data_IF_328795125662
#
_entry.id   IF_328795125662
#
_cell.length_a   1.000
_cell.length_b   1.000
_cell.length_c   1.000
_cell.angle_alpha   90.00
_cell.angle_beta   90.00
_cell.angle_gamma   90.00
#
_symmetry.space_group_name_H-M   'P 1'
#
loop_
_entity.id
_entity.type
_entity.pdbx_description
1 polymer ?
#
# COMPACT_ATOMS: atom_id res chain seq x y z
N UNK A 1 -13.76 -76.40 0.44
CA UNK A 1 -13.07 -75.03 1.70
C UNK A 1 -11.73 -74.93 1.42
N UNK A 2 -10.23 -75.28 0.76
CA UNK A 2 -9.10 -74.26 0.81
C UNK A 2 -8.98 -73.40 -0.49
N UNK A 3 -9.70 -73.64 -1.64
CA UNK A 3 -9.72 -73.02 -2.54
C UNK A 3 -10.74 -71.28 -2.15
N UNK A 4 -11.86 -71.13 -0.98
CA UNK A 4 -12.39 -70.21 -0.86
C UNK A 4 -11.41 -69.09 0.05
N UNK A 5 -10.52 -69.75 0.50
CA UNK A 5 -9.79 -69.23 1.45
C UNK A 5 -8.35 -68.48 0.90
N UNK A 6 -7.84 -69.07 0.00
CA UNK A 6 -6.80 -68.10 -1.09
C UNK A 6 -6.82 -67.17 -1.83
N UNK A 7 -8.29 -67.56 -2.21
CA UNK A 7 -9.11 -66.09 -3.24
C UNK A 7 -9.28 -65.02 -2.21
N UNK A 8 -9.56 -64.70 -0.97
CA UNK A 8 -10.05 -63.76 0.22
C UNK A 8 -8.26 -62.80 0.76
N UNK A 9 -7.45 -64.03 0.76
CA UNK A 9 -6.37 -63.46 0.86
C UNK A 9 -5.42 -62.79 -0.33
N UNK A 10 -5.75 -63.55 -1.31
CA UNK A 10 -5.18 -62.74 -2.85
C UNK A 10 -5.78 -61.31 -2.65
N UNK A 11 -7.29 -61.26 -2.29
CA UNK A 11 -8.02 -59.93 -3.11
C UNK A 11 -7.47 -59.01 -1.56
N UNK A 12 -7.36 -59.35 -0.53
CA UNK A 12 -6.47 -58.56 0.60
C UNK A 12 -5.47 -57.38 0.11
N UNK A 13 -4.02 -58.45 -0.09
CA UNK A 13 -3.10 -58.28 -0.43
C UNK A 13 -3.32 -57.23 -1.79
N UNK A 14 -4.17 -57.33 -2.45
CA UNK A 14 -4.19 -56.39 -3.97
C UNK A 14 -4.67 -55.43 -3.43
N UNK A 15 -5.90 -55.00 -2.42
CA UNK A 15 -6.59 -54.11 -2.28
C UNK A 15 -5.08 -53.34 -1.09
N UNK A 16 -4.27 -53.81 -0.48
CA UNK A 16 -3.68 -53.53 0.26
C UNK A 16 -2.16 -52.51 -0.07
N UNK A 17 -1.72 -53.62 -1.21
CA UNK A 17 -1.20 -52.88 -2.31
C UNK A 17 -1.61 -51.87 -3.17
N UNK A 18 -2.68 -51.75 -3.73
CA UNK A 18 -3.45 -50.62 -4.31
C UNK A 18 -3.01 -49.39 -3.49
N UNK A 19 -3.72 -49.69 -2.05
CA UNK A 19 -4.00 -47.90 -0.82
C UNK A 19 -2.58 -47.82 -0.81
N UNK A 20 -1.51 -48.23 -0.65
CA UNK A 20 -0.20 -48.03 -0.73
C UNK A 20 0.66 -47.14 -1.55
N UNK A 21 0.13 -47.89 -3.01
CA UNK A 21 0.40 -47.31 -4.35
C UNK A 21 -0.11 -45.69 -4.40
N UNK A 22 -1.51 -45.94 -4.03
CA UNK A 22 -2.11 -44.38 -4.23
C UNK A 22 -1.64 -43.65 -3.42
N UNK A 23 -1.62 -43.80 -1.84
CA UNK A 23 -1.12 -43.18 -1.44
C UNK A 23 0.73 -42.34 -1.27
N UNK A 24 1.46 -42.90 -1.71
CA UNK A 24 2.69 -42.92 -2.38
C UNK A 24 2.34 -41.97 -3.15
N UNK A 25 1.47 -41.64 -4.47
CA UNK A 25 1.40 -41.46 -5.91
C UNK A 25 0.75 -39.47 -4.88
N UNK A 26 0.23 -39.64 -4.44
CA UNK A 26 -0.48 -38.74 -3.51
C UNK A 26 0.71 -38.20 -2.75
N UNK A 27 1.12 -38.29 -2.31
CA UNK A 27 2.65 -37.85 -1.18
C UNK A 27 3.15 -36.88 -2.36
N UNK A 28 3.72 -38.04 -3.37
CA UNK A 28 4.95 -37.27 -4.59
C UNK A 28 4.07 -36.65 -5.63
N UNK A 29 2.58 -36.46 -5.53
CA UNK A 29 2.07 -35.23 -5.95
C UNK A 29 2.33 -34.01 -5.34
N UNK A 30 2.02 -34.13 -4.02
CA UNK A 30 1.76 -33.12 -3.35
C UNK A 30 3.76 -32.68 -2.83
N UNK A 31 3.97 -33.75 -3.07
CA UNK A 31 6.07 -32.92 -2.93
C UNK A 31 6.18 -32.25 -4.17
N UNK A 32 5.85 -32.76 -5.18
CA UNK A 32 5.98 -32.00 -6.72
C UNK A 32 5.30 -30.38 -6.50
N UNK A 33 4.00 -30.60 -5.93
CA UNK A 33 3.33 -28.97 -5.60
C UNK A 33 4.00 -28.47 -4.06
N UNK A 34 4.50 -28.88 -3.48
CA UNK A 34 5.73 -28.43 -2.38
C UNK A 34 6.82 -27.97 -3.01
N UNK A 35 7.61 -28.66 -3.80
CA UNK A 35 8.64 -28.17 -4.07
C UNK A 35 8.54 -27.01 -5.40
N UNK A 36 7.57 -26.79 -6.26
CA UNK A 36 7.23 -25.80 -6.84
C UNK A 36 6.54 -24.55 -5.56
N UNK A 37 5.94 -24.99 -5.36
CA UNK A 37 5.57 -23.63 -3.77
C UNK A 37 6.83 -23.03 -3.28
N UNK A 38 7.38 -23.86 -2.71
CA UNK A 38 9.25 -23.72 -2.00
C UNK A 38 10.18 -22.81 -2.99
N UNK A 39 10.39 -23.12 -4.70
CA UNK A 39 10.83 -22.37 -5.59
C UNK A 39 10.34 -21.36 -5.60
N UNK A 40 8.53 -20.99 -5.71
CA UNK A 40 8.19 -20.01 -6.00
C UNK A 40 7.81 -18.66 -4.84
N UNK A 41 8.54 -19.01 -3.95
CA UNK A 41 9.24 -17.66 -2.92
C UNK A 41 10.34 -17.60 -3.54
N UNK A 42 11.19 -16.93 -4.30
CA UNK A 42 12.69 -16.68 -4.78
C UNK A 42 13.19 -16.28 -3.21
N UNK A 43 13.92 -16.73 -2.85
CA UNK A 43 14.61 -16.21 -1.65
C UNK A 43 15.52 -15.29 -2.41
N UNK A 44 14.76 -13.91 -2.53
CA UNK A 44 15.49 -13.25 -3.83
C UNK A 44 17.00 -12.34 -3.23
N UNK A 45 18.26 -12.84 -4.09
CA UNK A 45 19.24 -12.49 -3.71
C UNK A 45 19.05 -10.98 -3.08
N UNK A 46 19.64 -9.82 -2.20
CA UNK A 46 19.90 -8.46 -2.32
C UNK A 46 19.90 -8.19 -3.06
N UNK A 47 19.27 -6.69 -3.63
CA UNK A 47 19.12 -5.94 -5.07
C UNK A 47 20.63 -5.71 -4.93
N UNK A 48 20.99 -6.04 -6.30
CA UNK A 48 22.75 -5.86 -6.70
C UNK A 48 22.83 -4.03 -6.43
N UNK A 49 23.51 -4.15 -5.44
CA UNK A 49 24.45 -3.18 -4.78
C UNK A 49 23.72 -2.37 -3.91
N UNK A 50 22.91 -2.98 -2.64
CA UNK A 50 22.46 -2.64 -1.40
C UNK A 50 23.77 -2.71 -0.36
N UNK A 51 24.28 -3.75 -0.41
CA UNK A 51 25.47 -3.59 0.57
C UNK A 51 25.00 -3.53 2.00
N UNK A 52 25.78 -3.41 2.56
CA UNK A 52 25.91 -3.39 4.66
C UNK A 52 25.01 -2.09 4.38
N UNK A 53 24.65 -1.64 5.89
CA UNK A 53 23.83 -0.62 6.17
C UNK A 53 25.10 0.58 6.40
N UNK A 54 25.46 1.51 6.50
CA UNK A 54 26.48 2.59 6.59
C UNK A 54 25.63 3.35 7.40
N UNK A 55 25.77 3.15 8.99
CA UNK A 55 25.39 3.71 10.16
C UNK A 55 26.28 4.93 10.44
N UNK A 56 27.44 5.29 9.78
CA UNK A 56 27.61 6.54 10.60
C UNK A 56 27.51 7.34 9.41
N UNK A 57 26.86 7.04 7.88
CA UNK A 57 25.82 8.13 6.99
C UNK A 57 24.55 8.75 7.43
N UNK A 58 24.21 7.76 8.37
CA UNK A 58 22.69 7.70 9.24
C UNK A 58 23.14 9.19 10.12
N UNK A 59 24.32 8.70 10.60
CA UNK A 59 24.33 9.40 12.16
C UNK A 59 24.88 11.07 11.62
N UNK A 60 25.38 10.95 9.90
CA UNK A 60 25.82 12.06 9.36
C UNK A 60 24.66 13.15 8.87
N UNK A 61 23.70 12.64 8.96
CA UNK A 61 22.15 13.34 8.10
C UNK A 61 21.76 14.06 8.83
N UNK A 62 21.54 15.76 8.50
CA UNK A 62 20.81 16.24 8.91
C UNK A 62 19.69 16.51 9.50
N UNK A 63 18.83 16.54 10.38
CA UNK A 63 17.34 16.43 10.84
C UNK A 63 16.15 17.04 9.17
N UNK A 64 16.52 17.69 8.41
CA UNK A 64 16.42 17.98 7.44
C UNK A 64 16.24 17.74 6.12
N UNK A 65 17.53 16.88 6.10
CA UNK A 65 17.01 16.33 5.06
C UNK A 65 16.65 14.78 5.42
N UNK A 66 17.02 14.13 6.66
CA UNK A 66 16.30 13.12 7.23
C UNK A 66 14.93 13.19 6.85
N UNK A 67 13.99 14.61 6.87
CA UNK A 67 12.53 14.40 6.75
C UNK A 67 12.41 14.33 5.19
N UNK A 68 13.15 15.42 4.39
CA UNK A 68 12.98 15.04 3.39
C UNK A 68 13.45 13.36 2.70
N UNK A 69 14.36 12.63 2.85
CA UNK A 69 14.22 11.90 2.74
C UNK A 69 12.71 10.36 2.75
N UNK A 70 12.29 10.97 3.99
CA UNK A 70 11.33 9.98 4.86
C UNK A 70 10.21 10.09 4.41
N UNK A 71 9.67 11.75 3.58
CA UNK A 71 8.55 12.13 2.44
C UNK A 71 8.66 11.73 1.49
N UNK A 72 9.63 11.38 1.09
CA UNK A 72 10.06 11.10 -0.59
C UNK A 72 9.56 9.62 -0.27
N UNK A 73 10.04 8.64 0.93
CA UNK A 73 10.03 7.21 0.71
C UNK A 73 8.17 7.04 1.02
N UNK A 74 7.17 7.90 2.23
CA UNK A 74 5.97 7.71 2.65
C UNK A 74 5.14 7.80 1.24
N UNK A 75 5.50 8.81 0.34
CA UNK A 75 4.76 9.06 -1.06
C UNK A 75 4.97 7.93 -2.00
N UNK A 76 5.49 7.33 -2.16
CA UNK A 76 6.40 6.23 -2.83
C UNK A 76 5.60 4.91 -2.54
N UNK A 77 5.62 4.89 -1.19
CA UNK A 77 5.24 3.26 -0.29
C UNK A 77 4.63 2.58 -0.72
N UNK A 78 3.54 3.37 -0.74
CA UNK A 78 1.79 2.55 -0.96
C UNK A 78 1.40 1.85 -2.64
N UNK A 79 2.79 2.77 -3.76
CA UNK A 79 2.60 2.22 -5.25
C UNK A 79 3.96 1.84 -5.29
N UNK A 80 4.42 1.22 -4.45
CA UNK A 80 6.36 0.77 -4.02
C UNK A 80 6.49 -0.27 -5.08
N UNK A 81 6.05 -0.83 -6.31
CA UNK A 81 5.63 -1.73 -7.03
C UNK A 81 5.05 -1.43 -8.64
N UNK A 82 3.98 -0.22 -8.18
CA UNK A 82 3.57 0.19 -9.87
C UNK A 82 4.08 1.79 -10.41
N UNK A 83 3.31 2.21 -10.95
CA UNK A 83 3.50 3.30 -11.88
C UNK A 83 2.87 4.78 -10.81
N UNK A 84 3.91 5.77 -10.35
CA UNK A 84 3.45 7.72 -9.99
C UNK A 84 4.09 8.10 -11.09
N UNK A 85 3.58 9.52 -10.98
CA UNK A 85 3.51 10.34 -11.69
C UNK A 85 5.56 10.45 -11.87
N UNK A 86 5.94 10.58 -10.43
CA UNK A 86 7.49 10.63 -10.33
C UNK A 86 8.32 9.26 -11.52
N UNK A 87 7.59 8.19 -10.78
CA UNK A 87 7.86 6.59 -11.65
C UNK A 87 6.87 6.29 -12.66
N UNK A 88 6.91 6.77 -13.89
CA UNK A 88 6.33 6.34 -14.87
C UNK A 88 6.71 5.10 -15.76
N UNK A 89 6.01 4.49 -16.74
CA UNK A 89 6.40 3.65 -17.35
C UNK A 89 7.38 4.22 -18.91
N UNK A 90 8.19 3.62 -19.34
CA UNK A 90 8.39 1.86 -19.29
C UNK A 90 9.68 1.75 -17.81
N UNK A 91 9.68 2.57 -17.29
CA UNK A 91 11.23 1.98 -16.56
C UNK A 91 11.23 2.41 -14.97
N UNK A 92 10.07 3.00 -14.68
CA UNK A 92 9.69 3.94 -13.41
C UNK A 92 10.01 2.62 -12.03
N UNK A 93 9.44 1.35 -11.92
CA UNK A 93 9.68 1.03 -11.12
C UNK A 93 11.26 0.43 -10.85
N UNK A 94 12.49 0.47 -11.78
CA UNK A 94 13.81 0.98 -11.61
C UNK A 94 14.70 2.28 -11.44
N UNK A 95 13.81 2.94 -11.95
CA UNK A 95 14.21 4.47 -11.24
C UNK A 95 13.73 4.64 -9.99
N UNK A 96 12.87 3.54 -9.25
CA UNK A 96 12.40 3.93 -8.02
C UNK A 96 13.37 3.47 -7.59
N UNK A 97 13.96 1.81 -7.84
CA UNK A 97 14.83 1.13 -7.30
C UNK A 97 15.75 1.87 -6.68
N UNK A 98 16.64 2.36 -7.78
CA UNK A 98 17.73 3.16 -8.01
C UNK A 98 17.36 4.31 -6.99
N UNK A 99 16.97 4.73 -6.91
CA UNK A 99 16.71 6.65 -6.18
C UNK A 99 16.52 5.82 -4.42
N UNK A 100 15.74 4.97 -4.31
CA UNK A 100 15.92 4.06 -3.18
C UNK A 100 17.23 3.83 -2.46
N UNK A 101 17.38 2.62 -3.49
CA UNK A 101 18.85 2.57 -3.10
C UNK A 101 20.10 3.91 -2.88
N UNK A 102 20.14 5.10 -3.78
CA UNK A 102 20.92 6.59 -3.73
C UNK A 102 20.32 6.81 -2.12
N UNK A 103 19.23 6.79 -1.34
CA UNK A 103 18.59 7.44 -0.58
C UNK A 103 19.24 6.22 0.87
N UNK A 104 19.30 5.13 0.43
CA UNK A 104 19.76 4.58 2.00
C UNK A 104 21.43 4.32 1.57
N UNK A 105 21.95 4.53 0.32
CA UNK A 105 23.43 5.03 0.31
C UNK A 105 23.89 6.60 1.10
N UNK A 106 22.76 7.54 1.11
CA UNK A 106 22.73 8.66 1.83
C UNK A 106 22.63 8.72 2.96
N UNK A 107 22.59 7.42 3.50
CA UNK A 107 22.25 7.11 5.03
C UNK A 107 20.63 6.92 5.60
N UNK A 108 19.70 6.72 4.96
CA UNK A 108 18.07 6.36 5.46
C UNK A 108 18.00 5.03 5.65
N UNK A 109 17.73 4.77 7.05
CA UNK A 109 17.81 3.64 7.20
C UNK A 109 16.75 2.61 6.98
N UNK A 110 15.54 3.69 6.79
CA UNK A 110 13.98 3.72 6.47
C UNK A 110 14.46 3.19 4.93
N UNK A 111 14.47 3.78 3.75
CA UNK A 111 14.78 3.21 2.53
C UNK A 111 15.48 1.81 2.10
N UNK A 112 16.70 1.99 3.12
CA UNK A 112 17.30 0.73 3.14
C UNK A 112 16.99 -0.07 3.56
N UNK A 113 15.85 -0.29 4.89
CA UNK A 113 15.08 -1.30 5.50
C UNK A 113 13.53 -1.55 4.31
N UNK A 114 13.26 -0.82 3.97
CA UNK A 114 12.36 -0.70 2.49
C UNK A 114 12.76 -1.83 1.72
N UNK A 115 13.46 -1.23 1.05
CA UNK A 115 13.99 -2.30 -0.15
C UNK A 115 14.63 -3.54 0.37
N UNK A 116 15.17 -3.96 1.56
CA UNK A 116 15.16 -5.22 2.26
C UNK A 116 13.32 -6.21 1.92
N UNK A 117 12.79 -5.27 1.98
CA UNK A 117 11.13 -6.04 2.01
C UNK A 117 10.04 -5.61 0.73
N UNK A 118 10.36 -4.68 0.34
CA UNK A 118 9.51 -4.03 -1.08
C UNK A 118 10.15 -3.47 -2.33
N UNK A 119 11.38 -4.06 -2.95
CA UNK A 119 12.00 -3.84 -3.53
C UNK A 119 11.24 -3.31 -4.64
N UNK A 120 11.31 -1.79 -5.59
CA UNK A 120 10.35 -1.55 -6.43
C UNK A 120 10.06 -2.45 -7.93
N UNK A 121 11.33 -3.35 -8.11
CA UNK A 121 11.54 -4.22 -9.59
C UNK A 121 11.61 -5.25 -9.01
N UNK A 122 11.04 -5.74 -8.07
CA UNK A 122 10.85 -7.33 -7.60
C UNK A 122 9.60 -7.64 -6.78
N UNK A 123 9.36 -8.40 -5.91
CA UNK A 123 8.07 -9.16 -5.32
C UNK A 123 9.08 -8.91 -3.71
N UNK A 124 7.75 -8.86 -2.82
CA UNK A 124 7.75 -8.47 -1.65
C UNK A 124 8.77 -9.97 -1.08
N UNK A 125 9.50 -9.78 -0.19
CA UNK A 125 10.67 -10.70 0.80
C UNK A 125 10.01 -10.64 2.04
N UNK A 126 10.49 -11.63 2.60
CA UNK A 126 10.30 -12.02 4.44
C UNK A 126 10.41 -10.81 5.12
N UNK A 127 9.44 -10.09 5.59
CA UNK A 127 9.23 -8.98 6.24
C UNK A 127 9.76 -8.91 7.77
N UNK A 128 10.17 -10.29 8.33
CA UNK A 128 10.44 -10.61 10.08
C UNK A 128 11.76 -9.69 10.37
N UNK A 129 12.73 -9.94 9.13
CA UNK A 129 14.02 -9.23 9.76
C UNK A 129 13.97 -7.31 9.96
N UNK A 130 13.57 -6.99 8.81
CA UNK A 130 13.13 -5.54 9.07
C UNK A 130 12.02 -5.34 9.81
N UNK A 131 10.74 -5.77 9.87
CA UNK A 131 10.18 -5.49 10.96
C UNK A 131 10.93 -5.55 12.90
N UNK A 132 11.41 -6.41 12.65
CA UNK A 132 12.40 -6.72 13.99
C UNK A 132 12.95 -5.55 14.08
N UNK A 133 13.73 -5.16 13.17
CA UNK A 133 14.75 -3.68 12.96
C UNK A 133 13.89 -2.58 13.40
N UNK A 134 12.71 -2.52 12.27
CA UNK A 134 11.83 -1.16 12.68
C UNK A 134 11.35 -0.95 13.85
N UNK A 135 10.61 -2.57 14.85
CA UNK A 135 10.63 -2.46 16.09
C UNK A 135 11.59 -1.94 17.26
N UNK A 136 12.66 -2.37 16.77
CA UNK A 136 14.23 -1.63 17.91
C UNK A 136 13.80 0.06 17.94
N UNK A 137 13.69 0.53 15.98
CA UNK A 137 13.48 1.95 15.70
C UNK A 137 12.78 2.53 16.64
N UNK A 138 11.33 2.17 16.46
CA UNK A 138 10.63 2.36 17.10
C UNK A 138 9.88 2.46 18.35
N UNK A 139 10.94 1.96 19.42
CA UNK A 139 11.04 1.74 20.86
C UNK A 139 11.85 2.71 20.99
N UNK A 140 12.92 3.61 20.69
CA UNK A 140 13.55 4.56 20.64
C UNK A 140 13.02 5.64 20.39
N UNK A 141 11.65 5.62 19.92
CA UNK A 141 10.79 7.08 19.70
C UNK A 141 10.49 7.48 18.68
N UNK A 142 11.29 6.86 17.34
CA UNK A 142 11.27 7.05 16.18
C UNK A 142 9.86 6.94 15.52
N UNK A 143 9.12 8.20 15.17
CA UNK A 143 7.68 7.88 14.93
C UNK A 143 7.86 7.30 13.31
N UNK A 144 8.30 7.72 12.22
CA UNK A 144 8.81 7.56 10.96
C UNK A 144 9.12 5.91 11.16
N UNK A 145 9.55 4.98 11.83
CA UNK A 145 9.66 3.52 12.04
C UNK A 145 8.14 3.01 12.51
N UNK A 146 8.11 3.71 12.98
CA UNK A 146 6.19 3.07 13.86
C UNK A 146 5.33 3.15 12.85
N UNK A 147 5.34 4.12 11.67
CA UNK A 147 4.91 4.11 10.85
C UNK A 147 4.97 3.26 9.48
N UNK A 148 6.74 2.90 9.18
CA UNK A 148 7.27 2.34 8.05
C UNK A 148 6.78 1.01 8.57
N UNK A 149 6.80 0.14 9.48
CA UNK A 149 6.12 -0.84 10.50
C UNK A 149 4.90 -0.96 9.39
N UNK A 150 3.70 -0.67 10.15
CA UNK A 150 2.30 -0.37 9.78
C UNK A 150 2.84 -0.10 7.74
N UNK A 151 3.10 0.38 7.42
CA UNK A 151 3.38 0.55 5.47
C UNK A 151 3.69 -0.91 4.97
N UNK A 152 4.76 -1.51 5.61
CA UNK A 152 5.05 -2.71 5.07
C UNK A 152 3.93 -3.56 5.06
N UNK A 153 3.67 -3.90 6.68
CA UNK A 153 2.85 -4.97 6.81
C UNK A 153 1.56 -4.83 6.19
N UNK A 154 1.02 -4.08 6.17
CA UNK A 154 -0.83 -3.45 4.61
C UNK A 154 -0.22 -3.65 3.42
N UNK A 155 0.78 -3.68 3.04
CA UNK A 155 1.05 -4.44 1.92
C UNK A 155 1.98 -5.79 1.47
N UNK A 156 1.81 -6.41 2.58
CA UNK A 156 2.13 -8.06 2.25
C UNK A 156 0.99 -8.48 1.68
N UNK A 157 1.13 -9.84 1.12
CA UNK A 157 0.11 -10.85 0.51
C UNK A 157 -1.10 -11.49 1.25
N UNK A 158 -2.20 -11.51 1.07
CA UNK A 158 -2.88 -12.09 1.89
C UNK A 158 -3.24 -13.63 1.55
N UNK A 159 -3.42 -14.28 2.52
CA UNK A 159 -3.56 -15.72 2.04
C UNK A 159 -2.88 -16.50 2.21
N UNK A 160 -1.71 -16.37 1.88
CA UNK A 160 -0.21 -17.53 1.49
C UNK A 160 0.36 -17.69 3.58
N UNK A 161 0.56 -16.52 4.17
CA UNK A 161 0.67 -16.50 5.02
C UNK A 161 -0.19 -15.96 6.46
N UNK A 162 -0.56 -16.15 7.38
CA UNK A 162 -0.93 -15.26 8.38
C UNK A 162 -0.35 -14.67 9.00
N UNK A 163 -0.54 -13.02 8.46
CA UNK A 163 0.14 -11.88 9.21
C UNK A 163 -0.72 -11.27 10.04
N UNK A 164 -1.68 -11.67 10.59
CA UNK A 164 -2.33 -11.06 11.74
C UNK A 164 -1.66 -10.53 12.89
N UNK A 165 -0.81 -11.15 13.34
CA UNK A 165 -0.05 -10.46 14.85
C UNK A 165 0.49 -9.35 14.01
N UNK A 166 1.30 -9.79 13.32
CA UNK A 166 2.04 -8.67 12.73
C UNK A 166 1.35 -7.22 12.22
N UNK A 167 0.19 -7.39 11.52
CA UNK A 167 -1.01 -6.85 11.42
C UNK A 167 -1.44 -5.83 12.91
N UNK A 168 -2.02 -6.52 13.57
CA UNK A 168 -2.23 -6.18 14.91
C UNK A 168 -1.38 -4.69 15.68
N UNK A 169 0.13 -5.24 15.56
CA UNK A 169 1.21 -5.22 16.14
C UNK A 169 1.73 -3.60 15.19
N UNK A 170 1.29 -3.49 13.88
CA UNK A 170 1.39 -2.05 12.83
C UNK A 170 0.19 -1.75 13.22
N UNK A 171 -1.04 -2.02 13.67
CA UNK A 171 -1.95 -1.07 13.86
C UNK A 171 -1.71 -0.07 15.34
N UNK A 172 -0.94 -1.04 16.02
CA UNK A 172 -0.25 -0.62 17.10
C UNK A 172 0.67 0.40 17.48
N UNK A 173 1.50 0.45 16.48
CA UNK A 173 2.38 1.02 15.98
C UNK A 173 1.89 2.73 15.42
N UNK A 174 1.14 2.43 14.18
CA UNK A 174 0.27 3.73 13.68
C UNK A 174 -0.32 4.51 14.53
N UNK A 175 -0.93 3.75 15.21
CA UNK A 175 -1.51 4.53 16.46
C UNK A 175 -0.69 5.72 17.66
N UNK A 176 0.61 5.42 17.73
CA UNK A 176 1.29 5.60 18.75
C UNK A 176 2.55 6.44 17.81
N UNK A 177 2.51 6.58 16.40
CA UNK A 177 2.79 7.34 15.50
C UNK A 177 2.26 8.24 15.03
N UNK A 178 1.35 8.08 14.72
CA UNK A 178 -0.08 9.25 14.77
C UNK A 178 -0.15 10.16 16.06
N UNK A 179 -0.19 9.63 17.29
CA UNK A 179 -0.18 10.01 18.53
C UNK A 179 1.08 11.37 18.17
N UNK A 180 2.26 11.02 18.19
CA UNK A 180 3.44 11.72 17.73
C UNK A 180 3.55 13.00 16.39
N UNK A 181 2.02 12.83 15.85
CA UNK A 181 2.00 13.40 15.03
C UNK A 181 3.07 13.43 13.58
N UNK A 182 3.03 12.18 12.88
CA UNK A 182 3.69 11.65 11.81
C UNK A 182 2.82 11.83 11.25
N UNK A 183 2.90 12.43 9.92
CA UNK A 183 2.10 12.54 8.83
C UNK A 183 1.72 11.07 7.86
N UNK A 184 2.45 10.18 7.88
CA UNK A 184 2.29 9.28 7.07
C UNK A 184 1.70 8.06 8.04
N UNK A 185 1.31 8.30 9.36
CA UNK A 185 0.46 7.38 10.15
C UNK A 185 -0.50 8.44 10.35
N UNK A 186 -0.92 9.61 10.39
CA UNK A 186 -2.32 10.54 10.92
C UNK A 186 -3.20 10.04 8.89
N UNK A 187 -2.69 10.09 8.01
CA UNK A 187 -2.73 10.08 7.00
C UNK A 187 -3.65 8.20 6.99
N UNK A 188 -2.80 7.12 7.48
CA UNK A 188 -3.54 6.03 7.88
C UNK A 188 -4.26 5.73 8.75
N UNK A 189 -4.51 6.28 9.85
CA UNK A 189 -5.10 6.55 11.37
C UNK A 189 -6.38 7.04 10.80
N UNK A 190 -6.08 8.23 10.15
CA UNK A 190 -7.47 9.22 9.56
C UNK A 190 -8.31 8.48 8.57
N UNK A 191 -8.07 7.92 7.58
CA UNK A 191 -8.32 6.87 6.82
C UNK A 191 -9.07 5.76 7.57
N UNK A 192 -8.80 4.99 8.63
CA UNK A 192 -9.36 4.29 9.40
C UNK A 192 -10.71 4.68 10.21
N UNK A 193 -10.49 5.89 10.92
CA UNK A 193 -11.34 6.49 11.47
C UNK A 193 -12.50 6.89 10.60
N UNK A 194 -12.45 7.73 9.39
CA UNK A 194 -13.27 7.55 8.43
C UNK A 194 -14.04 6.60 7.91
N UNK A 195 -13.48 5.54 8.07
CA UNK A 195 -13.95 4.35 7.27
C UNK A 195 -14.88 3.20 8.35
N UNK A 196 -14.36 3.61 9.85
CA UNK A 196 -14.57 3.10 10.53
C UNK A 196 -13.90 1.35 10.86
N UNK A 197 -12.80 1.40 10.31
CA UNK A 197 -11.86 -0.11 10.04
C UNK A 197 -11.74 0.17 11.67
N UNK A 198 -11.26 1.16 12.33
CA UNK A 198 -11.06 1.11 14.16
C UNK A 198 -12.66 1.66 14.78
N UNK A 199 -13.08 1.24 15.25
CA UNK A 199 -14.23 2.18 16.23
C UNK A 199 -13.72 3.21 17.58
N UNK A 200 -14.30 4.09 17.98
CA UNK A 200 -15.80 4.76 17.11
C UNK A 200 -15.18 5.09 15.80
N UNK A 201 -15.91 4.58 14.47
CA UNK A 201 -16.22 5.61 13.42
C UNK A 201 -16.49 6.94 13.99
N UNK A 202 -15.01 7.74 12.81
CA UNK A 202 -15.40 9.20 13.51
C UNK A 202 -14.83 10.09 12.20
N UNK A 203 -15.74 10.63 11.12
CA UNK A 203 -15.08 11.22 9.80
C UNK A 203 -14.51 12.82 10.26
N UNK A 204 -15.16 13.68 11.25
CA UNK A 204 -14.45 15.24 11.61
C UNK A 204 -12.91 14.65 11.73
N UNK A 205 -12.72 13.79 12.74
CA UNK A 205 -11.41 13.51 13.46
C UNK A 205 -10.32 13.26 12.45
N UNK A 206 -11.14 11.98 11.54
CA UNK A 206 -10.17 11.29 10.00
C UNK A 206 -9.56 12.18 9.04
N UNK A 207 -10.85 13.26 9.09
CA UNK A 207 -10.74 14.39 7.85
C UNK A 207 -9.32 15.37 8.73
N UNK A 208 -9.23 15.64 9.79
CA UNK A 208 -8.69 16.97 9.92
C UNK A 208 -7.11 16.30 10.99
N UNK A 209 -6.94 14.72 10.92
CA UNK A 209 -5.58 13.98 10.96
C UNK A 209 -4.78 13.71 9.01
N UNK A 210 -6.11 13.60 8.25
CA UNK A 210 -5.67 14.11 7.05
C UNK A 210 -4.81 15.09 6.49
N UNK A 211 -5.69 16.34 6.77
CA UNK A 211 -5.47 17.15 6.71
C UNK A 211 -3.91 18.19 7.01
N UNK A 212 -4.06 17.36 8.52
CA UNK A 212 -2.78 17.81 9.01
C UNK A 212 -1.72 17.35 8.19
N UNK A 213 -1.69 15.95 7.64
CA UNK A 213 -0.66 15.13 7.13
C UNK A 213 -0.43 15.92 5.51
N UNK A 214 -1.72 16.50 4.50
CA UNK A 214 -1.29 17.22 3.73
C UNK A 214 -0.88 18.33 3.61
N UNK A 215 -0.89 18.88 4.99
CA UNK A 215 -0.32 20.09 5.26
C UNK A 215 1.09 20.37 5.29
N UNK A 216 1.63 19.01 6.12
CA UNK A 216 2.83 18.36 6.14
C UNK A 216 3.84 17.81 4.58
N UNK A 217 3.27 18.03 3.94
CA UNK A 217 3.53 17.82 2.45
C UNK A 217 3.30 16.33 2.03
N UNK A 218 3.10 15.37 2.84
CA UNK A 218 2.22 13.76 2.74
C UNK A 218 1.27 13.50 1.59
N UNK A 219 0.81 14.20 0.16
CA UNK A 219 -0.06 14.83 -0.39
C UNK A 219 -0.50 13.44 -1.06
N UNK A 220 0.25 12.05 -0.66
CA UNK A 220 -0.59 10.90 -0.92
C UNK A 220 -1.87 10.38 -0.38
N UNK A 221 -2.11 11.40 0.78
CA UNK A 221 -3.11 11.45 1.50
C UNK A 221 -4.57 11.74 1.03
N UNK A 222 -3.94 12.86 -0.30
CA UNK A 222 -5.51 13.31 -1.09
C UNK A 222 -5.97 12.02 -1.22
N UNK A 223 -5.64 10.78 -1.40
CA UNK A 223 -6.64 9.34 -2.12
C UNK A 223 -7.80 9.64 -1.32
N UNK A 224 -7.53 9.52 0.14
CA UNK A 224 -8.62 9.14 1.37
C UNK A 224 -9.46 10.03 0.84
N UNK A 225 -9.40 11.13 0.44
CA UNK A 225 -10.39 12.42 0.76
C UNK A 225 -11.14 12.31 -1.08
N UNK A 226 -10.37 11.91 -1.52
CA UNK A 226 -10.77 11.73 -3.64
C UNK A 226 -12.01 10.47 -3.06
N UNK A 227 -11.19 9.40 -2.64
CA UNK A 227 -12.88 8.06 -2.16
C UNK A 227 -13.76 8.92 -1.57
N UNK A 228 -13.68 10.01 -0.19
CA UNK A 228 -14.82 10.23 0.37
C UNK A 228 -15.26 11.17 -0.50
N UNK A 229 -14.75 11.84 -1.25
CA UNK A 229 -15.49 13.04 -2.38
C UNK A 229 -16.44 11.90 -3.20
N UNK A 230 -15.96 10.73 -3.89
CA UNK A 230 -16.78 9.77 -4.36
C UNK A 230 -18.30 9.47 -3.95
N UNK A 231 -18.01 9.43 -2.43
CA UNK A 231 -19.53 8.82 -1.92
C UNK A 231 -20.51 9.75 -2.42
N UNK A 232 -20.28 10.88 -2.44
CA UNK A 232 -21.91 12.04 -3.07
C UNK A 232 -21.98 11.33 -4.15
N UNK A 233 -21.71 10.70 -4.49
CA UNK A 233 -21.90 10.08 -6.17
C UNK A 233 -22.61 10.68 -7.13
N UNK A 234 -21.46 12.21 -7.44
CA UNK A 234 -21.59 12.75 -8.80
C UNK A 234 -22.36 13.49 -8.79
N UNK A 235 -23.70 13.66 -7.85
CA UNK A 235 -24.79 13.82 -8.29
C UNK A 235 -25.13 15.51 -8.97
N UNK A 236 -24.24 16.49 -8.09
CA UNK A 236 -24.29 18.10 -8.01
C UNK A 236 -22.96 18.50 -8.58
N UNK A 237 -22.96 19.85 -9.30
CA UNK A 237 -21.97 20.57 -9.56
C UNK A 237 -21.09 20.43 -8.01
N UNK A 238 -21.12 20.86 -6.89
CA UNK A 238 -20.41 21.35 -5.52
C UNK A 238 -19.64 19.61 -5.42
N UNK A 239 -20.41 18.29 -5.64
CA UNK A 239 -20.00 17.08 -5.31
C UNK A 239 -18.72 16.94 -6.34
N UNK A 240 -19.18 17.16 -7.76
CA UNK A 240 -18.33 17.21 -8.87
C UNK A 240 -17.27 18.24 -8.84
N UNK A 241 -17.13 19.18 -8.65
CA UNK A 241 -16.41 20.09 -7.84
C UNK A 241 -15.03 19.64 -7.10
N UNK A 242 -16.07 18.85 -5.72
CA UNK A 242 -15.30 18.46 -5.14
C UNK A 242 -14.20 17.24 -5.61
N UNK A 243 -15.11 16.45 -5.87
CA UNK A 243 -13.90 15.26 -6.35
C UNK A 243 -13.12 15.60 -7.21
N UNK A 244 -13.05 16.69 -8.40
CA UNK A 244 -12.33 16.90 -9.47
C UNK A 244 -10.83 17.38 -8.19
N UNK A 245 -11.38 18.42 -6.89
CA UNK A 245 -10.39 19.12 -6.83
C UNK A 245 -9.37 18.08 -5.99
N UNK A 246 -9.87 16.46 -5.01
CA UNK A 246 -8.70 15.78 -4.86
C UNK A 246 -8.30 15.10 -5.74
N UNK A 247 -9.15 14.77 -7.24
CA UNK A 247 -8.45 13.94 -7.94
C UNK A 247 -7.40 15.23 -8.83
N UNK A 248 -7.55 16.43 -8.96
CA UNK A 248 -6.01 17.20 -9.67
C UNK A 248 -5.41 17.65 -7.79
N UNK A 249 -4.93 17.49 -7.34
CA UNK A 249 -4.38 16.89 -6.04
C UNK A 249 -3.69 15.68 -6.55
N UNK A 250 -3.87 14.68 -6.39
CA UNK A 250 -4.00 13.26 -6.45
C UNK A 250 -2.93 12.87 -8.15
N UNK A 251 -3.07 13.66 -8.53
CA UNK A 251 -2.39 14.04 -10.11
C UNK A 251 -1.16 14.30 -10.53
N UNK A 252 -0.88 14.90 -8.83
CA UNK A 252 0.59 15.94 -8.81
C UNK A 252 1.41 14.09 -8.20
N UNK A 253 0.94 13.51 -8.36
CA UNK A 253 1.44 12.15 -7.60
C UNK A 253 0.98 11.06 -8.11
N UNK A 254 -0.21 10.50 -8.25
CA UNK A 254 -0.78 8.71 -8.87
C UNK A 254 -0.37 9.75 -10.79
N UNK A 255 0.14 8.63 -11.49
CA UNK A 255 -0.75 8.45 -12.76
C UNK A 255 -1.72 8.25 -13.57
N UNK A 256 -2.22 9.17 -13.12
CA UNK A 256 -3.84 9.73 -13.08
C UNK A 256 -4.25 10.82 -13.91
N UNK A 257 -5.00 11.14 -14.48
CA UNK A 257 -5.45 12.63 -14.78
C UNK A 257 -6.72 12.81 -13.88
N UNK A 258 -6.29 14.35 -13.57
CA UNK A 258 -7.79 14.69 -12.78
C UNK A 258 -9.25 14.66 -13.60
N UNK A 259 -9.18 14.60 -14.64
CA UNK A 259 -9.95 14.98 -15.85
C UNK A 259 -10.80 13.49 -16.11
N UNK A 260 -9.91 12.30 -15.98
CA UNK A 260 -10.16 10.80 -16.11
C UNK A 260 -11.93 10.04 -15.58
N UNK A 261 -11.99 10.67 -14.63
CA UNK A 261 -12.97 9.98 -13.71
C UNK A 261 -14.26 11.14 -14.32
N UNK A 262 -14.06 12.30 -14.39
CA UNK A 262 -15.24 12.54 -14.73
C UNK A 262 -15.72 12.94 -16.96
N UNK A 263 -14.29 12.75 -17.45
CA UNK A 263 -15.14 12.08 -19.03
C UNK A 263 -15.17 10.95 -19.00
N UNK A 264 -15.13 10.38 -17.70
CA UNK A 264 -15.88 8.51 -17.80
C UNK A 264 -16.78 8.36 -17.67
N UNK A 265 -18.01 9.53 -16.71
CA UNK A 265 -18.91 9.63 -16.35
C UNK A 265 -19.43 10.62 -17.48
N UNK A 266 -18.68 11.48 -17.70
CA UNK A 266 -19.77 11.89 -19.84
C UNK A 266 -19.64 10.91 -20.34
N UNK A 267 -19.12 10.27 -20.72
CA UNK A 267 -19.01 9.32 -21.72
C UNK A 267 -20.12 7.59 -21.59
N UNK A 268 -19.27 7.43 -20.17
CA UNK A 268 -20.56 5.99 -19.88
C UNK A 268 -21.59 6.11 -19.13
N UNK A 269 -21.82 7.02 -18.40
CA UNK A 269 -23.31 7.81 -17.38
C UNK A 269 -24.16 8.79 -17.43
N UNK A 270 -23.46 9.56 -17.82
CA UNK A 270 -24.70 10.77 -18.51
C UNK A 270 -25.23 10.85 -19.12
N UNK A 271 -26.36 11.64 -18.67
CA UNK A 271 -27.77 11.27 -19.40
C UNK A 271 -27.78 12.38 -20.53
N UNK A 272 -27.61 11.82 -21.87
CA UNK A 272 -27.36 11.90 -23.39
C UNK A 272 -27.80 14.14 -23.44
N UNK A 273 -29.00 14.50 -22.87
CA UNK A 273 -29.11 15.90 -22.50
C UNK A 273 -28.23 16.69 -21.61
N UNK A 274 -27.64 15.89 -20.88
CA UNK A 274 -26.52 16.37 -19.78
C UNK A 274 -24.93 16.80 -20.46
N UNK A 275 -24.55 15.83 -21.39
CA UNK A 275 -23.53 16.14 -22.09
C UNK A 275 -22.83 17.34 -22.12
N UNK A 276 -23.53 17.98 -23.10
CA UNK A 276 -22.72 19.45 -23.42
C UNK A 276 -22.41 20.45 -22.28
N UNK A 277 -23.54 20.47 -21.39
CA UNK A 277 -23.47 20.93 -19.79
C UNK A 277 -22.39 20.70 -18.88
N UNK A 278 -21.97 19.20 -19.04
CA UNK A 278 -21.22 18.83 -18.18
C UNK A 278 -19.58 18.93 -18.86
N UNK A 279 -19.87 18.72 -20.34
CA UNK A 279 -18.40 19.46 -20.84
C UNK A 279 -18.31 20.65 -20.59
N UNK A 280 -19.02 21.32 -20.65
CA UNK A 280 -18.70 23.08 -20.27
C UNK A 280 -18.12 23.31 -18.36
N UNK A 281 -19.12 22.22 -17.73
CA UNK A 281 -18.44 22.43 -16.23
C UNK A 281 -17.21 21.60 -16.42
N UNK A 282 -16.65 20.44 -16.88
CA UNK A 282 -15.76 20.34 -16.60
C UNK A 282 -14.39 21.04 -17.76
N UNK A 283 -14.97 21.39 -18.70
CA UNK A 283 -13.63 22.53 -19.37
C UNK A 283 -13.31 23.99 -18.28
N UNK A 284 -14.28 24.29 -17.73
CA UNK A 284 -14.29 25.28 -15.84
C UNK A 284 -13.30 24.86 -14.99
N UNK A 285 -13.45 23.20 -15.12
CA UNK A 285 -12.81 22.51 -13.84
C UNK A 285 -11.45 22.67 -14.35
N UNK A 286 -11.25 22.15 -15.28
CA UNK A 286 -9.56 22.55 -16.53
C UNK A 286 -8.90 23.79 -16.06
N UNK A 287 -9.70 24.74 -16.47
CA UNK A 287 -9.11 26.01 -15.95
C UNK A 287 -8.75 26.56 -13.99
N UNK A 288 -9.45 25.52 -13.43
CA UNK A 288 -9.53 25.61 -11.83
C UNK A 288 -7.95 24.79 -11.67
N UNK A 289 -7.12 25.80 -10.85
CA UNK A 289 -6.04 24.99 -10.39
C UNK A 289 -5.96 25.10 -8.85
N UNK A 290 -6.70 23.82 -8.47
CA UNK A 290 -7.09 24.43 -6.82
C UNK A 290 -5.61 23.84 -5.87
N UNK A 291 -5.37 24.46 -5.03
CA UNK A 291 -4.58 24.19 -3.86
C UNK A 291 -5.41 23.17 -2.89
N UNK A 292 -4.78 22.81 -1.92
CA UNK A 292 -5.39 21.78 -0.75
C UNK A 292 -6.22 22.45 0.04
N UNK A 293 -5.52 24.07 0.08
CA UNK A 293 -6.69 24.92 0.96
C UNK A 293 -8.25 24.72 0.68
N UNK A 294 -8.17 24.86 -0.72
CA UNK A 294 -8.95 25.02 -1.34
C UNK A 294 -10.32 24.19 -1.49
N UNK A 295 -9.52 22.80 -1.65
CA UNK A 295 -10.41 21.29 -1.58
C UNK A 295 -10.39 20.92 -0.02
N UNK A 296 -9.96 21.18 1.27
CA UNK A 296 -10.42 21.19 2.37
C UNK A 296 -11.57 22.01 2.81
N UNK A 297 -11.42 23.23 2.54
CA UNK A 297 -13.17 24.38 2.26
C UNK A 297 -13.80 23.85 1.91
N UNK A 298 -14.07 23.42 0.63
CA UNK A 298 -15.18 22.25 -0.09
C UNK A 298 -15.21 21.23 0.87
N UNK A 299 -14.45 20.16 1.13
CA UNK A 299 -14.70 19.23 1.64
C UNK A 299 -15.56 19.59 3.07
N UNK A 300 -15.04 20.53 4.06
CA UNK A 300 -16.08 20.98 5.19
C UNK A 300 -17.42 21.48 5.15
N UNK A 301 -17.27 22.32 3.70
CA UNK A 301 -18.77 22.93 3.71
C UNK A 301 -19.44 21.71 3.00
N UNK A 302 -18.91 20.80 2.43
CA UNK A 302 -19.97 19.18 2.38
C UNK A 302 -19.93 18.43 3.05
N UNK A 303 -19.28 17.97 3.52
CA UNK A 303 -19.31 17.08 5.21
C UNK A 303 -19.89 17.76 6.01
N UNK A 304 -20.41 19.42 6.55
CA UNK A 304 -20.98 19.96 7.32
C UNK A 304 -19.57 19.91 8.90
N UNK A 305 -18.47 20.21 8.52
CA UNK A 305 -17.47 20.69 9.58
C UNK A 305 -17.24 21.95 10.17
#
# INVERSE_FOLDING_TARGET
>A
MKHWMQSKRARRWLIAGGSLLLTAALVAWNWQGICIFVNMVPIGEEPPHLGDFDRSKAQSLSAERRAELERELFSELWMWNGSSRRYGPPNGRAERQQRWIEMAQEGSELAYLTLKVLPPDSFARDPRPTLKRLEEIAQQGNAAAMCLYGGIVFQLPYGVVDWTPQEERGRLWVLKGAELGHPACLIRLGGWRMSGYIPPKDLKLGLEMTYQALRSGYDHGARSLWVRARELNFVDPPSRKLEYCWAYSLAKYEDSEADSFFEGYIRNEAPPQDRLVLEDELNQLRRWHPNIEDCIKLTQKLFGE
#
